data_IF_404422898632
#
_entry.id   IF_404422898632
#
_cell.length_a   1.000
_cell.length_b   1.000
_cell.length_c   1.000
_cell.angle_alpha   90.00
_cell.angle_beta   90.00
_cell.angle_gamma   90.00
#
_symmetry.space_group_name_H-M   'P 1'
#
loop_
_entity.id
_entity.type
_entity.pdbx_description
1 polymer ?
#
# COMPACT_ATOMS: atom_id res chain seq x y z
N UNK A 1 -26.68 0.41 -7.42
CA UNK A 1 -26.64 -0.31 -5.94
C UNK A 1 -26.61 1.05 -4.95
N UNK A 2 -27.34 0.92 -4.02
CA UNK A 2 -26.92 2.23 -3.39
C UNK A 2 -25.78 2.02 -2.12
N UNK A 3 -25.56 1.18 -1.75
CA UNK A 3 -24.86 -0.20 -0.54
C UNK A 3 -23.43 0.39 -1.30
N UNK A 4 -23.19 0.56 -2.45
CA UNK A 4 -21.58 1.10 -2.81
C UNK A 4 -21.36 2.43 -2.37
N UNK A 5 -22.39 3.26 -2.11
CA UNK A 5 -22.16 4.80 -2.21
C UNK A 5 -22.54 5.51 -0.80
N UNK A 6 -23.05 4.69 0.17
CA UNK A 6 -23.58 5.02 1.42
C UNK A 6 -23.62 4.11 2.58
N UNK A 7 -23.31 4.09 3.55
CA UNK A 7 -23.88 3.16 4.69
C UNK A 7 -24.87 2.33 4.26
N UNK A 8 -24.88 1.11 5.18
CA UNK A 8 -26.40 0.89 5.33
C UNK A 8 -27.70 0.83 6.27
N UNK A 9 -27.30 1.74 7.37
CA UNK A 9 -27.86 2.87 7.74
C UNK A 9 -28.79 3.45 7.11
N UNK A 10 -27.74 4.41 6.24
CA UNK A 10 -28.55 5.40 5.09
C UNK A 10 -29.34 4.64 3.90
N UNK A 11 -29.13 3.88 3.55
CA UNK A 11 -30.12 2.82 2.92
C UNK A 11 -31.19 2.33 3.46
N UNK A 12 -31.05 2.08 4.37
CA UNK A 12 -32.30 1.48 5.67
C UNK A 12 -33.03 2.49 5.48
N UNK A 13 -32.46 3.88 5.98
CA UNK A 13 -33.87 5.59 6.10
C UNK A 13 -34.21 5.28 4.29
N UNK A 14 -33.41 5.34 3.65
CA UNK A 14 -34.01 5.69 1.98
C UNK A 14 -35.12 4.30 1.58
N UNK A 15 -34.98 3.72 2.09
CA UNK A 15 -35.41 2.15 1.49
C UNK A 15 -36.81 1.62 2.71
N UNK A 16 -36.75 2.23 3.82
CA UNK A 16 -37.87 1.85 4.91
C UNK A 16 -37.63 0.44 5.08
N UNK A 17 -36.74 -0.15 5.25
CA UNK A 17 -36.22 -1.46 4.99
C UNK A 17 -35.06 -1.43 6.49
N UNK A 18 -35.20 -2.34 7.25
CA UNK A 18 -33.94 -2.31 8.85
C UNK A 18 -32.58 -2.69 8.19
N UNK A 19 -31.81 -2.28 8.80
CA UNK A 19 -30.30 -2.36 8.94
C UNK A 19 -30.08 -3.70 8.33
N UNK A 20 -30.19 -4.61 9.17
CA UNK A 20 -30.27 -6.13 9.00
C UNK A 20 -30.75 -6.89 7.99
N UNK A 21 -31.85 -6.36 7.46
CA UNK A 21 -32.51 -6.67 5.77
C UNK A 21 -31.65 -6.19 4.87
N UNK A 22 -30.79 -4.84 4.91
CA UNK A 22 -30.23 -4.35 3.69
C UNK A 22 -28.79 -5.07 3.67
N UNK A 23 -28.06 -5.24 5.03
CA UNK A 23 -27.20 -5.84 5.02
C UNK A 23 -27.19 -7.14 4.62
N UNK A 24 -28.23 -8.38 5.11
CA UNK A 24 -28.42 -9.33 4.57
C UNK A 24 -28.46 -10.22 3.06
N UNK A 25 -28.97 -9.21 2.33
CA UNK A 25 -29.24 -8.74 1.29
C UNK A 25 -28.04 -8.99 0.46
N UNK A 26 -27.48 -7.55 0.65
CA UNK A 26 -26.14 -7.11 0.36
C UNK A 26 -25.08 -8.39 0.23
N UNK A 27 -24.74 -8.64 1.77
CA UNK A 27 -23.83 -9.97 2.05
C UNK A 27 -24.14 -11.14 1.10
N UNK A 28 -25.25 -11.62 1.02
CA UNK A 28 -25.65 -12.91 0.40
C UNK A 28 -25.21 -12.50 -1.12
N UNK A 29 -25.81 -11.39 -2.06
CA UNK A 29 -25.28 -11.19 -3.00
C UNK A 29 -23.94 -10.78 -3.26
N UNK A 30 -23.09 -10.48 -2.32
CA UNK A 30 -21.75 -10.70 -2.19
C UNK A 30 -21.19 -11.80 -2.19
N UNK A 31 -21.90 -12.46 -1.52
CA UNK A 31 -20.88 -13.99 -1.42
C UNK A 31 -21.59 -14.91 -2.67
N UNK A 32 -22.84 -14.86 -3.23
CA UNK A 32 -22.96 -15.71 -4.59
C UNK A 32 -21.85 -15.03 -5.72
N UNK A 33 -21.60 -13.30 -5.66
CA UNK A 33 -20.79 -12.96 -6.89
C UNK A 33 -19.24 -13.38 -6.82
N UNK A 34 -18.74 -13.15 -5.17
CA UNK A 34 -17.40 -14.14 -5.00
C UNK A 34 -17.56 -15.45 -5.18
N UNK A 35 -18.27 -16.24 -4.87
CA UNK A 35 -18.25 -18.17 -5.42
C UNK A 35 -17.91 -17.95 -6.22
N UNK A 36 -18.75 -17.11 -7.44
CA UNK A 36 -19.02 -17.15 -8.71
C UNK A 36 -17.81 -16.73 -9.63
N UNK A 37 -16.86 -16.10 -8.94
CA UNK A 37 -15.38 -15.83 -9.51
C UNK A 37 -14.66 -16.61 -9.92
N UNK A 38 -14.84 -16.25 -11.56
CA UNK A 38 -13.15 -17.16 -11.90
C UNK A 38 -11.92 -16.11 -11.78
N UNK A 39 -11.02 -16.65 -11.20
CA UNK A 39 -9.51 -16.86 -11.34
C UNK A 39 -8.46 -17.23 -12.03
N UNK A 40 -9.05 -18.03 -13.25
CA UNK A 40 -8.16 -19.05 -13.60
C UNK A 40 -6.78 -17.99 -14.69
N UNK A 41 -7.32 -16.81 -15.11
CA UNK A 41 -6.80 -15.73 -15.46
C UNK A 41 -5.69 -14.44 -14.86
N UNK A 42 -5.98 -15.16 -13.04
CA UNK A 42 -4.89 -13.79 -12.54
C UNK A 42 -3.61 -14.75 -12.94
N UNK A 43 -2.72 -13.48 -13.53
CA UNK A 43 -0.99 -13.88 -13.05
C UNK A 43 -0.32 -12.49 -12.10
N UNK A 44 -1.41 -11.68 -11.82
CA UNK A 44 -0.33 -10.25 -11.05
C UNK A 44 -0.73 -10.10 -10.30
N UNK A 45 -0.53 -9.95 -8.98
CA UNK A 45 -1.53 -9.60 -7.51
C UNK A 45 -1.06 -8.20 -6.86
N UNK A 46 -1.31 -7.99 -6.13
CA UNK A 46 -1.54 -6.68 -5.08
C UNK A 46 -1.65 -7.33 -3.59
N UNK A 47 -1.08 -7.14 -2.35
CA UNK A 47 -1.38 -7.69 -1.09
C UNK A 47 -1.23 -6.46 -0.39
N UNK A 48 -2.05 -6.41 0.57
CA UNK A 48 -2.00 -4.96 1.28
C UNK A 48 -2.45 -5.17 2.64
N UNK A 49 -2.49 -4.47 3.48
CA UNK A 49 -3.00 -4.73 5.04
C UNK A 49 -3.78 -3.39 5.34
N UNK A 50 -4.95 -3.16 5.80
CA UNK A 50 -5.91 -2.10 5.87
C UNK A 50 -6.39 -2.28 7.69
N UNK A 51 -6.26 -1.22 8.28
CA UNK A 51 -6.80 -1.15 9.73
C UNK A 51 -8.10 -1.95 10.00
N UNK A 52 -8.37 -2.80 10.31
CA UNK A 52 -9.73 -3.55 11.32
C UNK A 52 -10.54 -2.10 12.12
N UNK A 53 -9.07 -2.11 13.23
CA UNK A 53 -9.69 -1.52 14.64
C UNK A 53 -8.17 -0.72 15.17
N UNK A 54 -8.82 -0.91 15.80
CA UNK A 54 -8.13 0.07 17.12
C UNK A 54 -7.28 -1.03 18.34
N UNK A 55 -5.78 -1.54 17.81
CA UNK A 55 -4.59 -2.11 18.81
C UNK A 55 -4.50 -3.36 18.07
N UNK A 56 -4.00 -3.13 16.80
CA UNK A 56 -3.08 -3.71 15.94
C UNK A 56 -3.77 -5.08 15.35
N UNK A 57 -4.81 -4.94 14.76
CA UNK A 57 -6.22 -5.66 14.10
C UNK A 57 -6.25 -5.13 12.91
N UNK A 58 -5.86 -6.10 11.99
CA UNK A 58 -5.74 -5.92 10.44
C UNK A 58 -6.52 -7.02 9.24
N UNK A 59 -7.10 -6.53 8.15
CA UNK A 59 -6.88 -7.15 7.30
C UNK A 59 -6.34 -7.03 6.17
N UNK A 60 -5.84 -8.41 6.11
CA UNK A 60 -5.59 -8.49 4.00
C UNK A 60 -6.15 -8.73 2.82
N UNK A 61 -5.97 -7.90 2.25
CA UNK A 61 -6.77 -7.53 0.96
C UNK A 61 -5.52 -8.31 0.05
N UNK A 62 -6.37 -8.95 -1.08
CA UNK A 62 -5.54 -9.09 -2.49
C UNK A 62 -6.45 -8.93 -3.62
N UNK A 63 -6.09 -8.20 -4.43
CA UNK A 63 -5.97 -7.38 -5.86
C UNK A 63 -5.86 -8.02 -6.80
N UNK A 64 -6.57 -8.33 -8.05
CA UNK A 64 -5.70 -8.49 -9.26
C UNK A 64 -5.26 -7.33 -9.81
N UNK A 65 -4.09 -6.92 -9.91
CA UNK A 65 -2.89 -6.18 -10.56
C UNK A 65 -4.04 -5.29 -11.69
N UNK A 66 -4.22 -6.25 -12.54
CA UNK A 66 -4.70 -5.85 -13.80
C UNK A 66 -5.89 -5.57 -14.39
N UNK A 67 -6.70 -5.75 -13.38
CA UNK A 67 -8.64 -5.75 -13.52
C UNK A 67 -8.36 -4.77 -12.38
N UNK A 68 -7.27 -4.22 -11.22
CA UNK A 68 -7.62 -3.31 -10.23
C UNK A 68 -9.09 -3.65 -9.27
N UNK A 69 -8.87 -4.96 -9.12
CA UNK A 69 -10.10 -5.41 -7.91
C UNK A 69 -9.60 -6.43 -6.80
N UNK A 70 -10.70 -5.75 -5.80
CA UNK A 70 -10.15 -6.93 -4.52
C UNK A 70 -10.37 -7.95 -5.06
N UNK A 71 -9.93 -9.17 -5.13
CA UNK A 71 -10.45 -10.68 -4.89
C UNK A 71 -10.80 -11.32 -4.09
N UNK A 72 -9.58 -11.07 -2.68
CA UNK A 72 -9.62 -11.59 -1.79
C UNK A 72 -9.76 -10.48 -0.33
N UNK A 73 -9.99 -11.14 0.54
CA UNK A 73 -10.67 -10.33 1.73
C UNK A 73 -10.12 -11.50 3.10
N UNK A 74 -9.18 -11.43 3.88
CA UNK A 74 -8.96 -12.63 5.47
C UNK A 74 -8.73 -11.83 6.23
N UNK A 75 -9.30 -11.76 7.76
CA UNK A 75 -8.59 -11.51 8.94
C UNK A 75 -7.29 -11.53 9.26
N UNK A 76 -6.59 -10.59 9.72
CA UNK A 76 -4.90 -11.17 9.91
C UNK A 76 -3.93 -10.22 9.02
N UNK A 77 -2.51 -10.72 9.59
CA UNK A 77 -1.46 -9.74 8.19
C UNK A 77 -0.30 -10.64 8.52
N UNK A 78 -0.43 -12.11 8.68
CA UNK A 78 0.51 -12.84 8.70
C UNK A 78 0.75 -13.79 7.52
N UNK A 79 2.00 -14.99 7.39
CA UNK A 79 2.39 -15.64 6.18
C UNK A 79 0.59 -16.33 5.83
N UNK A 80 0.11 -16.75 6.60
CA UNK A 80 -1.30 -17.62 6.60
C UNK A 80 -2.03 -17.02 5.62
N UNK A 81 -2.22 -15.55 5.97
CA UNK A 81 -3.04 -14.91 4.84
C UNK A 81 -2.83 -15.05 3.50
N UNK A 82 -1.49 -15.53 3.34
CA UNK A 82 -1.38 -16.05 2.23
C UNK A 82 -1.83 -17.25 1.47
N UNK A 83 -1.57 -18.17 2.40
CA UNK A 83 -1.23 -19.44 2.28
C UNK A 83 -3.04 -19.40 2.17
N UNK A 84 -3.74 -18.93 2.79
CA UNK A 84 -5.64 -18.98 2.56
C UNK A 84 -5.53 -18.29 1.05
N UNK A 85 -4.93 -17.12 0.74
CA UNK A 85 -5.37 -16.60 -0.28
C UNK A 85 -4.74 -17.57 -1.64
N UNK A 86 -3.92 -18.66 -1.15
CA UNK A 86 -3.68 -19.56 -2.39
C UNK A 86 -4.74 -20.58 -2.78
N UNK A 87 -5.14 -21.08 -1.29
CA UNK A 87 -6.03 -22.11 -1.23
C UNK A 87 -7.81 -21.28 -2.17
N UNK A 88 -7.57 -20.30 -1.28
CA UNK A 88 -9.21 -19.07 -2.72
C UNK A 88 -8.73 -19.25 -4.09
N UNK A 89 -7.63 -18.76 -4.33
CA UNK A 89 -7.42 -18.83 -5.62
C UNK A 89 -7.98 -20.36 -6.65
N UNK A 90 -6.84 -21.57 -5.70
CA UNK A 90 -7.02 -22.71 -6.46
C UNK A 90 -8.95 -22.93 -6.38
N UNK A 91 -9.36 -22.56 -5.59
CA UNK A 91 -11.38 -23.39 -5.36
C UNK A 91 -11.53 -22.39 -6.51
N UNK A 92 -11.25 -20.90 -6.88
CA UNK A 92 -11.70 -20.10 -8.08
C UNK A 92 -11.54 -21.14 -9.39
N UNK A 93 -10.68 -21.78 -9.87
CA UNK A 93 -10.24 -22.10 -11.18
C UNK A 93 -8.64 -21.52 -11.36
N UNK A 94 -8.40 -20.71 -10.13
CA UNK A 94 -6.97 -20.47 -10.49
C UNK A 94 -5.43 -21.45 -10.34
N UNK A 95 -4.22 -21.12 -10.41
CA UNK A 95 -3.35 -21.68 -10.33
C UNK A 95 -2.46 -21.02 -9.74
N UNK A 96 -1.43 -21.16 -8.57
CA UNK A 96 -1.05 -20.48 -8.19
C UNK A 96 0.46 -20.33 -9.00
N UNK A 97 0.91 -21.22 -9.84
CA UNK A 97 2.19 -21.46 -10.28
C UNK A 97 2.12 -20.51 -11.44
N UNK A 98 0.83 -20.07 -12.15
CA UNK A 98 0.44 -19.27 -12.82
C UNK A 98 0.17 -17.51 -12.56
N UNK A 99 1.08 -17.25 -11.23
CA UNK A 99 0.74 -16.14 -10.17
C UNK A 99 2.62 -15.68 -10.44
N UNK A 100 3.06 -14.81 -11.45
CA UNK A 100 4.36 -14.51 -11.44
C UNK A 100 4.70 -13.01 -11.29
N UNK A 101 3.62 -12.58 -10.48
CA UNK A 101 4.24 -11.06 -10.19
C UNK A 101 3.55 -10.72 -8.57
N UNK A 102 4.07 -10.51 -7.44
CA UNK A 102 3.17 -9.67 -6.60
C UNK A 102 3.69 -8.90 -6.06
N UNK A 103 3.07 -7.65 -6.16
CA UNK A 103 3.58 -6.25 -5.05
C UNK A 103 2.82 -6.42 -3.78
N UNK A 104 4.11 -5.91 -3.19
CA UNK A 104 3.92 -6.05 -1.26
C UNK A 104 4.21 -4.83 -0.71
N UNK A 105 4.06 -4.66 0.71
CA UNK A 105 5.16 -4.25 1.17
C UNK A 105 6.09 -5.03 1.82
N UNK A 106 7.01 -4.22 2.56
CA UNK A 106 8.62 -4.86 3.00
C UNK A 106 8.02 -5.82 4.12
N UNK A 107 6.96 -6.16 4.12
CA UNK A 107 6.19 -6.90 5.60
C UNK A 107 7.08 -8.47 5.52
N UNK A 108 7.76 -8.66 6.43
CA UNK A 108 8.29 -10.26 6.70
C UNK A 108 7.26 -11.06 6.43
N UNK A 109 6.10 -10.78 6.68
CA UNK A 109 4.92 -12.18 6.78
C UNK A 109 4.22 -12.00 5.47
N UNK A 110 4.57 -10.96 4.50
CA UNK A 110 4.03 -11.09 3.08
C UNK A 110 5.22 -11.28 2.29
N UNK A 111 6.61 -11.48 3.01
CA UNK A 111 7.74 -11.98 1.63
C UNK A 111 7.86 -13.18 2.34
N UNK A 112 7.72 -13.87 3.40
CA UNK A 112 7.38 -15.33 3.52
C UNK A 112 6.58 -15.70 2.99
N UNK A 113 5.45 -15.44 3.43
CA UNK A 113 4.02 -15.96 2.30
C UNK A 113 3.70 -16.04 1.64
N UNK A 114 4.51 -15.25 0.29
CA UNK A 114 4.49 -15.07 -1.12
C UNK A 114 5.17 -16.35 -1.38
N UNK A 115 6.85 -16.02 -1.05
CA UNK A 115 8.20 -17.33 -0.88
C UNK A 115 6.98 -18.40 -0.82
N UNK A 116 6.53 -18.87 0.32
CA UNK A 116 6.18 -20.15 0.71
C UNK A 116 5.09 -20.89 -0.39
N UNK A 117 3.84 -19.85 -0.57
CA UNK A 117 2.60 -20.25 -1.39
C UNK A 117 2.88 -19.80 -2.73
N UNK A 118 3.24 -18.86 -3.32
CA UNK A 118 3.31 -18.22 -4.71
C UNK A 118 4.30 -18.60 -5.67
N UNK A 119 5.06 -19.67 -5.37
CA UNK A 119 6.42 -20.15 -6.10
C UNK A 119 7.10 -19.56 -6.98
N UNK A 120 6.23 -18.92 -7.96
CA UNK A 120 6.99 -18.37 -9.01
C UNK A 120 6.59 -17.03 -9.27
N UNK A 121 6.09 -16.21 -8.39
CA UNK A 121 5.86 -14.93 -8.55
C UNK A 121 7.27 -14.04 -7.79
N UNK A 122 7.36 -13.45 -9.02
CA UNK A 122 8.34 -12.24 -8.37
C UNK A 122 8.14 -11.40 -7.32
N UNK A 123 8.45 -10.83 -6.34
CA UNK A 123 8.07 -9.82 -5.39
C UNK A 123 8.24 -8.57 -6.17
N UNK A 124 7.45 -7.82 -5.82
CA UNK A 124 7.90 -6.42 -6.26
C UNK A 124 7.89 -5.05 -5.01
N UNK A 125 8.65 -3.98 -4.29
CA UNK A 125 8.60 -3.76 -3.92
C UNK A 125 7.99 -2.26 -4.26
N UNK A 126 6.45 -1.32 -3.78
CA UNK A 126 6.36 -0.49 -4.33
C UNK A 126 7.68 0.99 -3.72
N UNK A 127 7.74 1.89 -4.56
CA UNK A 127 8.82 2.93 -4.40
C UNK A 127 8.64 3.70 -3.46
N UNK A 128 6.77 4.09 -3.46
CA UNK A 128 6.21 4.88 -2.29
C UNK A 128 6.98 4.49 -0.65
N UNK A 129 6.88 3.27 -0.57
CA UNK A 129 6.68 2.55 0.67
C UNK A 129 8.65 2.73 0.95
N UNK A 130 9.38 2.60 -0.34
CA UNK A 130 11.05 2.73 -0.11
C UNK A 130 10.99 4.32 0.51
N UNK A 131 10.53 5.38 -0.60
CA UNK A 131 10.79 6.51 0.33
C UNK A 131 9.85 7.42 1.37
N UNK A 132 8.86 6.23 1.51
CA UNK A 132 8.42 6.86 2.75
C UNK A 132 9.30 6.72 4.06
N UNK A 133 9.88 5.30 3.95
CA UNK A 133 10.96 4.97 5.07
C UNK A 133 11.78 6.27 4.87
N UNK A 134 12.80 6.41 3.72
CA UNK A 134 13.67 7.74 3.71
C UNK A 134 12.55 9.21 3.98
N UNK A 135 11.33 9.51 3.85
CA UNK A 135 11.19 10.00 4.81
C UNK A 135 11.07 10.29 6.13
N UNK A 136 10.60 9.79 6.63
CA UNK A 136 10.61 9.37 8.10
C UNK A 136 11.83 9.41 8.53
N UNK A 137 12.91 8.84 7.78
CA UNK A 137 14.43 8.77 8.65
C UNK A 137 15.12 10.60 8.49
N UNK A 138 14.29 11.18 7.49
CA UNK A 138 14.43 13.07 7.41
C UNK A 138 14.04 13.36 8.52
N UNK A 139 12.42 12.89 9.09
CA UNK A 139 12.17 13.28 9.86
C UNK A 139 12.48 13.00 11.50
N UNK A 140 13.12 12.68 11.55
CA UNK A 140 13.67 11.66 13.04
C UNK A 140 15.02 12.61 12.86
N UNK A 141 15.92 12.45 11.77
CA UNK A 141 17.21 13.70 11.84
C UNK A 141 16.44 15.00 12.20
N UNK A 142 15.21 15.37 11.52
CA UNK A 142 15.13 16.92 11.90
C UNK A 142 14.81 16.82 13.19
N UNK A 143 13.71 15.93 14.10
CA UNK A 143 13.41 16.65 15.40
C UNK A 143 14.56 16.29 16.46
N UNK A 144 15.50 15.04 15.73
CA UNK A 144 17.32 15.74 16.55
C UNK A 144 17.96 16.94 16.65
N UNK A 145 17.77 17.02 15.54
CA UNK A 145 18.89 18.24 15.47
C UNK A 145 18.26 19.43 15.82
N UNK A 146 16.96 19.74 15.49
CA UNK A 146 15.90 20.48 16.20
C UNK A 146 16.10 21.06 17.71
N UNK A 147 16.97 20.05 18.07
CA UNK A 147 16.86 20.30 19.90
C UNK A 147 18.22 21.33 20.22
N UNK A 148 18.95 21.44 19.31
CA UNK A 148 19.92 22.09 19.45
C UNK A 148 20.54 22.81 18.31
N UNK A 149 19.14 23.26 17.30
CA UNK A 149 18.99 24.42 16.06
C UNK A 149 17.72 24.60 15.81
N UNK A 150 17.08 25.71 16.75
CA UNK A 150 15.72 25.98 16.75
C UNK A 150 15.18 26.55 14.65
N UNK A 151 16.18 26.83 14.15
CA UNK A 151 16.60 27.21 13.00
C UNK A 151 15.33 26.46 11.75
N UNK A 152 15.41 24.98 12.18
CA UNK A 152 15.05 23.53 11.75
C UNK A 152 13.58 23.80 11.78
N UNK A 153 13.40 24.58 12.67
CA UNK A 153 11.63 24.55 13.80
C UNK A 153 11.07 24.92 12.26
N UNK A 154 9.77 24.62 11.93
CA UNK A 154 8.76 24.71 11.13
C UNK A 154 9.22 24.09 9.30
N UNK A 155 9.97 23.46 9.39
CA UNK A 155 10.44 23.09 7.81
C UNK A 155 10.03 21.45 7.40
N UNK A 156 9.53 20.84 8.09
CA UNK A 156 8.67 19.89 8.57
C UNK A 156 7.96 19.07 7.09
N UNK A 157 7.27 19.68 6.68
CA UNK A 157 6.15 20.33 5.57
C UNK A 157 7.11 20.24 4.10
N UNK A 158 8.11 21.09 4.40
CA UNK A 158 9.32 21.37 3.23
C UNK A 158 10.02 20.36 2.66
N UNK A 159 10.39 19.52 4.02
CA UNK A 159 11.69 19.11 4.16
C UNK A 159 10.78 17.27 3.32
N UNK A 160 9.25 16.55 3.72
CA UNK A 160 8.94 15.64 3.46
C UNK A 160 8.05 16.24 1.84
N UNK A 161 7.79 16.94 1.55
CA UNK A 161 7.36 17.27 0.05
C UNK A 161 8.19 17.02 -0.66
N UNK A 162 7.63 16.66 -1.87
CA UNK A 162 8.69 17.07 -3.22
C UNK A 162 8.29 18.31 -3.32
N UNK A 163 10.00 18.58 -4.08
CA UNK A 163 10.29 20.08 -4.51
C UNK A 163 9.45 20.79 -5.57
N UNK A 164 8.31 20.01 -5.99
CA UNK A 164 7.49 20.78 -7.04
C UNK A 164 6.11 20.96 -6.23
N UNK A 165 6.06 20.66 -4.80
CA UNK A 165 4.93 20.72 -4.48
C UNK A 165 4.95 21.66 -3.71
N UNK A 166 6.26 22.22 -3.32
CA UNK A 166 6.28 23.60 -2.37
C UNK A 166 6.16 24.79 -2.92
N UNK A 167 5.44 26.18 -2.03
CA UNK A 167 5.28 27.26 -2.18
C UNK A 167 6.73 27.95 -2.29
N UNK A 168 6.12 28.73 -2.61
CA UNK A 168 7.79 29.62 -2.64
C UNK A 168 8.27 30.29 -1.47
N UNK A 169 8.22 30.18 -0.41
CA UNK A 169 8.27 30.85 0.91
C UNK A 169 8.94 29.42 1.14
N UNK A 170 8.29 27.93 1.08
CA UNK A 170 8.69 27.06 1.45
C UNK A 170 10.15 27.05 0.91
N UNK A 171 9.72 27.15 -0.62
CA UNK A 171 11.31 26.56 -0.89
C UNK A 171 12.42 27.50 -1.21
N UNK A 172 12.28 28.97 -0.40
CA UNK A 172 13.14 29.49 0.09
C UNK A 172 13.79 28.84 1.41
N UNK A 173 13.23 28.81 2.05
CA UNK A 173 13.29 28.02 3.66
C UNK A 173 14.35 26.81 3.34
N UNK A 174 13.52 26.10 2.29
CA UNK A 174 14.63 24.79 1.89
C UNK A 174 15.56 25.07 1.64
N UNK A 175 16.00 25.84 0.88
CA UNK A 175 17.40 26.89 0.05
C UNK A 175 18.07 27.03 1.11
N UNK A 176 17.63 28.12 2.29
CA UNK A 176 18.66 28.37 3.25
C UNK A 176 19.03 27.18 3.91
N UNK A 177 18.25 26.27 4.19
CA UNK A 177 18.62 24.82 4.74
C UNK A 177 20.25 24.01 4.13
N UNK A 178 19.79 23.75 2.26
CA UNK A 178 20.24 23.26 1.93
C UNK A 178 21.57 24.17 2.05
N UNK A 179 21.83 25.28 1.95
CA UNK A 179 23.21 26.12 1.97
C UNK A 179 23.83 25.31 2.77
N UNK A 180 23.71 25.34 4.09
CA UNK A 180 24.28 24.64 4.71
C UNK A 180 24.48 22.49 5.03
N UNK A 181 24.54 22.26 3.75
CA UNK A 181 24.37 20.54 3.98
C UNK A 181 25.84 20.11 4.41
N UNK A 182 27.09 21.18 4.29
CA UNK A 182 28.21 20.15 5.16
C UNK A 182 27.78 20.77 6.48
N UNK A 183 27.10 21.38 7.15
CA UNK A 183 27.07 21.11 8.72
C UNK A 183 26.12 20.85 9.09
N UNK A 184 24.88 20.90 8.42
CA UNK A 184 23.25 20.15 8.75
C UNK A 184 23.10 18.73 8.42
N UNK A 185 23.37 17.85 9.50
CA UNK A 185 22.59 16.54 9.32
C UNK A 185 20.75 16.17 8.29
N UNK A 186 20.07 17.42 8.96
CA UNK A 186 18.80 17.47 8.64
C UNK A 186 18.81 17.52 6.63
N UNK A 187 19.73 18.44 6.64
CA UNK A 187 20.06 18.69 5.16
C UNK A 187 20.65 17.48 3.91
N UNK A 188 21.64 17.09 4.65
CA UNK A 188 21.87 15.99 4.40
C UNK A 188 20.97 14.19 4.06
N UNK A 189 20.19 13.95 5.19
CA UNK A 189 18.82 13.32 4.94
C UNK A 189 17.77 13.43 3.88
N UNK A 190 18.30 14.80 3.98
CA UNK A 190 16.99 15.46 2.87
C UNK A 190 17.74 15.12 1.38
N UNK A 191 18.83 15.65 1.05
CA UNK A 191 19.20 15.26 -0.07
C UNK A 191 19.38 13.68 -0.71
N UNK A 192 19.84 13.18 0.56
CA UNK A 192 19.65 11.47 -0.18
C UNK A 192 18.21 10.90 0.18
N UNK A 193 17.10 11.27 1.16
CA UNK A 193 15.97 11.14 0.13
C UNK A 193 15.55 11.71 -1.73
N UNK A 194 16.00 12.91 -1.81
CA UNK A 194 15.70 13.56 -3.36
C UNK A 194 16.78 12.06 -4.07
N UNK A 195 17.61 11.92 -3.93
CA UNK A 195 18.74 11.66 -4.32
C UNK A 195 17.74 9.70 -4.73
N UNK A 196 17.52 9.64 -3.94
CA UNK A 196 16.82 7.76 -3.80
C UNK A 196 15.26 8.34 -4.84
N UNK A 197 14.66 8.99 -4.15
CA UNK A 197 13.67 9.59 -5.58
C UNK A 197 13.95 9.51 -6.65
N UNK A 198 15.64 9.95 -7.38
CA UNK A 198 15.37 10.19 -8.78
C UNK A 198 15.99 8.76 -9.42
N UNK A 199 16.56 8.31 -8.47
CA UNK A 199 17.03 6.81 -8.87
C UNK A 199 16.31 5.84 -9.23
N UNK A 200 14.91 6.11 -8.19
CA UNK A 200 13.50 4.76 -8.46
C UNK A 200 12.87 5.33 -9.54
N UNK A 201 12.96 7.06 -9.94
CA UNK A 201 12.27 8.06 -11.45
C UNK A 201 13.08 6.68 -12.36
N UNK A 202 13.96 6.28 -12.55
CA UNK A 202 15.30 6.03 -13.58
C UNK A 202 14.19 4.81 -14.46
N UNK A 203 14.41 4.59 -15.57
CA UNK A 203 13.91 3.09 -16.46
C UNK A 203 14.58 2.34 -16.61
N UNK A 204 16.22 2.43 -16.58
CA UNK A 204 17.13 1.63 -16.97
C UNK A 204 17.93 1.02 -15.47
N UNK A 205 17.11 -0.56 -15.58
CA UNK A 205 17.33 -1.79 -14.75
C UNK A 205 18.64 -1.44 -13.96
N UNK A 206 20.18 -1.90 -14.84
CA UNK A 206 21.34 -2.07 -15.17
C UNK A 206 21.73 -0.37 -13.87
N UNK A 207 21.30 0.44 -14.50
CA UNK A 207 21.55 2.02 -14.12
C UNK A 207 20.84 2.43 -12.61
N UNK A 208 19.85 1.70 -12.25
CA UNK A 208 19.20 2.11 -11.26
C UNK A 208 20.13 1.32 -10.06
N UNK A 209 20.22 -0.50 -10.78
CA UNK A 209 21.00 -0.92 -9.99
C UNK A 209 22.54 -0.61 -9.46
N UNK A 210 23.00 0.25 -10.05
CA UNK A 210 24.38 0.42 -9.91
C UNK A 210 23.99 2.20 -8.82
N UNK A 211 23.73 2.79 -9.44
CA UNK A 211 23.34 4.10 -8.57
C UNK A 211 22.64 3.66 -7.26
N UNK A 212 21.77 2.33 -6.84
CA UNK A 212 21.24 2.21 -5.29
C UNK A 212 22.41 1.81 -4.73
N UNK A 213 23.35 0.98 -5.19
CA UNK A 213 24.22 0.54 -4.51
C UNK A 213 25.48 1.09 -4.15
N UNK A 214 25.83 2.16 -5.17
CA UNK A 214 26.51 3.57 -4.45
C UNK A 214 25.83 4.46 -4.04
N UNK A 215 24.59 4.70 -3.93
CA UNK A 215 23.72 5.40 -3.02
C UNK A 215 23.65 4.93 -1.42
N UNK A 216 23.39 4.20 -1.22
CA UNK A 216 23.50 2.45 0.04
C UNK A 216 25.18 3.09 0.42
N UNK A 217 26.05 2.70 -0.51
CA UNK A 217 27.66 3.03 0.22
C UNK A 217 27.86 4.59 0.65
N UNK A 218 27.13 5.46 -0.03
CA UNK A 218 27.59 6.77 0.38
C UNK A 218 26.86 7.05 1.77
N UNK A 219 25.22 6.65 1.85
CA UNK A 219 24.61 6.76 3.39
C UNK A 219 25.66 6.13 4.40
N UNK A 220 25.74 5.20 4.17
CA UNK A 220 26.58 4.39 5.37
C UNK A 220 27.57 4.78 5.65
N UNK A 221 28.80 5.38 5.07
CA UNK A 221 29.78 6.43 5.05
C UNK A 221 29.22 7.89 6.12
N UNK A 222 28.03 8.12 5.94
CA UNK A 222 27.38 9.17 5.99
C UNK A 222 27.01 9.30 7.79
N UNK A 223 27.24 10.11 8.49
CA UNK A 223 26.84 10.74 9.82
C UNK A 223 25.37 11.23 10.37
N UNK A 224 24.56 10.00 8.81
CA UNK A 224 22.66 10.38 9.18
C UNK A 224 22.23 8.68 9.62
N UNK A 225 22.35 8.38 10.91
CA UNK A 225 21.78 7.58 10.97
C UNK A 225 20.73 6.89 11.06
N UNK A 226 19.69 7.54 10.89
CA UNK A 226 18.29 7.17 10.59
C UNK A 226 18.71 6.65 8.94
N UNK A 227 19.19 7.22 8.27
CA UNK A 227 19.36 7.45 6.59
C UNK A 227 20.00 5.80 6.56
N UNK A 228 21.02 5.32 7.64
CA UNK A 228 21.72 3.92 7.38
C UNK A 228 20.88 2.90 7.53
N UNK A 229 19.31 2.90 8.09
CA UNK A 229 18.39 1.71 8.36
C UNK A 229 17.89 2.00 7.64
N UNK A 230 17.81 2.78 6.32
CA UNK A 230 17.45 2.81 4.78
C UNK A 230 18.32 1.98 3.83
N UNK A 231 19.81 2.31 4.18
CA UNK A 231 20.17 1.60 3.21
C UNK A 231 19.94 0.26 3.52
N UNK A 232 20.54 0.29 5.01
CA UNK A 232 20.46 -1.46 5.45
C UNK A 232 18.58 -2.34 4.69
N UNK A 233 17.95 -1.68 4.94
CA UNK A 233 16.75 -2.39 4.65
C UNK A 233 16.36 -1.81 2.67
N UNK A 234 17.12 -1.25 2.17
CA UNK A 234 17.48 -1.26 0.68
C UNK A 234 18.43 -2.67 0.59
N UNK A 235 19.06 -2.61 0.96
CA UNK A 235 20.35 -3.79 0.82
C UNK A 235 19.40 -4.93 0.82
N UNK A 236 18.81 -5.34 1.94
CA UNK A 236 17.87 -6.54 2.51
C UNK A 236 17.04 -7.12 1.40
N UNK A 237 16.23 -5.87 0.67
CA UNK A 237 15.13 -5.99 -0.57
C UNK A 237 15.39 -5.40 -1.58
N UNK A 238 16.93 -5.75 -1.86
CA UNK A 238 17.84 -5.21 -3.10
C UNK A 238 16.37 -5.26 -4.16
N UNK A 239 16.59 -6.84 -4.80
CA UNK A 239 15.95 -7.46 -5.79
C UNK A 239 14.68 -7.05 -6.38
N UNK A 240 13.85 -7.07 -4.98
CA UNK A 240 12.25 -6.20 -5.16
C UNK A 240 11.72 -5.06 -5.34
N UNK A 241 13.35 -4.16 -4.59
CA UNK A 241 13.07 -2.77 -4.93
C UNK A 241 13.37 -2.60 -6.44
N UNK A 242 14.52 -3.07 -7.22
CA UNK A 242 15.01 -3.06 -8.40
C UNK A 242 14.16 -3.80 -9.42
N UNK A 243 13.01 -4.48 -9.29
CA UNK A 243 11.84 -5.30 -10.50
C UNK A 243 10.71 -4.29 -10.28
N UNK A 244 10.78 -3.35 -9.28
CA UNK A 244 9.86 -2.25 -9.52
C UNK A 244 10.22 -1.18 -11.02
N UNK A 245 11.36 -0.99 -11.23
CA UNK A 245 12.00 -0.64 -12.65
C UNK A 245 11.37 -0.70 -13.42
N UNK A 246 11.34 -2.56 -13.32
CA UNK A 246 10.65 -3.14 -15.35
C UNK A 246 9.39 -3.34 -14.49
N UNK A 247 8.61 -3.65 -13.65
CA UNK A 247 7.59 -4.28 -13.47
C UNK A 247 6.04 -2.50 -13.22
N UNK A 248 7.24 -1.80 -12.83
CA UNK A 248 6.16 -0.25 -12.45
C UNK A 248 4.54 -0.76 -11.88
N UNK A 249 4.46 -1.53 -11.17
CA UNK A 249 3.45 -2.09 -10.61
C UNK A 249 3.59 -1.63 -9.18
N UNK A 250 3.30 -0.37 -9.10
CA UNK A 250 2.52 0.16 -7.25
C UNK A 250 1.20 -0.27 -6.66
N UNK A 251 1.34 -0.46 -5.60
CA UNK A 251 0.54 -0.60 -4.85
C UNK A 251 -0.49 0.55 -4.28
N UNK A 252 -0.08 1.52 -5.45
CA UNK A 252 -1.27 2.93 -5.18
C UNK A 252 -2.63 2.91 -5.44
N UNK A 253 -3.03 1.36 -6.50
CA UNK A 253 -4.45 1.17 -6.88
C UNK A 253 -4.81 0.54 -5.02
N UNK A 254 -4.35 -0.18 -4.71
CA UNK A 254 -4.83 -1.14 -3.69
C UNK A 254 -4.91 -0.23 -2.28
N UNK A 255 -3.76 1.02 -2.17
CA UNK A 255 -3.70 1.93 -1.36
C UNK A 255 -4.98 3.21 -1.53
N UNK A 256 -5.56 3.29 -2.56
CA UNK A 256 -6.60 3.79 -2.80
C UNK A 256 -7.84 3.08 -2.50
N UNK A 257 -7.72 1.96 -2.73
CA UNK A 257 -8.77 1.02 -2.29
C UNK A 257 -8.90 1.15 -0.78
N UNK A 258 -7.66 0.92 0.07
CA UNK A 258 -7.65 1.28 1.49
C UNK A 258 -8.65 2.25 1.67
N UNK A 259 -8.21 3.27 1.05
CA UNK A 259 -8.29 4.78 1.74
C UNK A 259 -10.04 5.12 1.56
N UNK A 260 -10.58 3.95 0.22
CA UNK A 260 -11.98 4.07 -0.02
C UNK A 260 -12.45 3.15 1.25
N UNK A 261 -12.16 2.35 1.74
CA UNK A 261 -12.72 1.54 2.70
C UNK A 261 -12.86 1.88 4.27
N UNK A 262 -11.29 2.99 4.49
CA UNK A 262 -11.08 3.48 5.61
C UNK A 262 -12.62 4.85 5.66
N UNK A 263 -12.77 5.52 4.36
CA UNK A 263 -14.10 6.02 4.50
C UNK A 263 -14.99 5.91 4.81
N UNK A 264 -15.53 4.95 3.89
CA UNK A 264 -16.93 3.95 3.89
C UNK A 264 -17.07 3.58 5.33
N UNK A 265 -15.94 3.02 6.34
CA UNK A 265 -15.75 2.79 7.91
C UNK A 265 -16.34 3.62 8.12
N UNK A 266 -14.83 4.85 8.08
CA UNK A 266 -15.73 6.85 8.90
C UNK A 266 -17.21 6.88 9.13
N UNK A 267 -17.80 7.21 7.73
CA UNK A 267 -19.12 7.47 7.66
C UNK A 267 -20.11 6.44 8.53
N UNK A 268 -19.72 5.27 8.00
CA UNK A 268 -20.46 4.17 8.90
C UNK A 268 -20.71 3.85 10.34
N UNK A 269 -19.30 5.38 11.43
CA UNK A 269 -18.76 4.99 12.26
C UNK A 269 -18.56 3.93 12.99
N UNK A 270 -17.96 2.81 12.05
CA UNK A 270 -16.95 1.82 12.49
C UNK A 270 -17.89 0.53 11.73
N UNK A 271 -17.71 -0.47 11.89
CA UNK A 271 -17.96 -2.01 11.46
C UNK A 271 -17.40 -2.77 12.32
N UNK A 272 -18.26 -3.83 13.30
CA UNK A 272 -18.34 -4.26 14.51
C UNK A 272 -17.66 -5.69 14.10
N UNK A 273 -17.98 -5.86 12.61
CA UNK A 273 -17.36 -7.53 12.45
C UNK A 273 -16.75 -7.91 10.99
N UNK A 274 -15.96 -8.88 10.50
CA UNK A 274 -15.30 -9.10 9.76
C UNK A 274 -16.46 -9.30 8.38
N UNK A 275 -17.38 -9.78 8.90
CA UNK A 275 -18.37 -10.16 7.63
C UNK A 275 -18.76 -8.93 7.02
N UNK A 276 -18.97 -7.79 7.74
CA UNK A 276 -19.62 -6.73 7.40
C UNK A 276 -18.23 -6.05 6.40
N UNK A 277 -17.07 -5.87 7.01
CA UNK A 277 -15.75 -5.20 6.19
C UNK A 277 -15.62 -6.26 5.48
N UNK A 278 -16.28 -7.30 5.26
CA UNK A 278 -15.85 -7.84 3.91
C UNK A 278 -16.66 -7.72 2.89
N UNK A 279 -18.32 -7.92 2.93
CA UNK A 279 -19.13 -7.42 1.88
C UNK A 279 -18.65 -5.89 1.91
N UNK A 280 -18.49 -4.82 2.62
CA UNK A 280 -18.41 -3.37 1.99
C UNK A 280 -16.92 -3.44 1.32
N UNK A 281 -15.99 -3.81 1.39
CA UNK A 281 -14.69 -3.98 0.58
C UNK A 281 -15.35 -4.59 -0.95
N UNK A 282 -15.81 -5.54 -0.58
CA UNK A 282 -16.06 -6.07 -1.80
C UNK A 282 -17.36 -5.34 -3.02
N UNK A 283 -18.58 -4.59 -2.22
CA UNK A 283 -19.08 -3.85 -2.70
C UNK A 283 -17.70 -2.78 -3.16
N UNK A 284 -17.70 -1.98 -2.81
CA UNK A 284 -16.54 -1.19 -3.06
C UNK A 284 -15.61 -1.50 -4.12
N UNK A 285 -14.94 -2.22 -4.39
CA UNK A 285 -13.90 -2.69 -4.41
C UNK A 285 -13.50 -4.08 -5.18
N UNK A 286 -14.43 -4.56 -5.32
CA UNK A 286 -14.80 -6.12 -5.30
C UNK A 286 -15.43 -5.88 -7.32
N UNK A 287 -15.63 -4.81 -7.71
CA UNK A 287 -16.15 -4.47 -8.83
C UNK A 287 -17.02 -6.12 -9.88
N UNK A 288 -17.65 -6.54 -8.19
CA UNK A 288 -18.90 -7.74 -8.60
C UNK A 288 -19.73 -7.49 -9.95
N UNK A 289 -19.82 -8.49 -10.65
CA UNK A 289 -21.01 -8.78 -11.20
C UNK A 289 -22.82 -8.85 -10.94
N UNK A 290 -23.49 -8.26 -10.34
CA UNK A 290 -24.68 -8.64 -10.08
C UNK A 290 -25.65 -9.13 -10.80
N UNK A 291 -25.93 -8.74 -11.90
CA UNK A 291 -26.64 -8.92 -13.23
C UNK A 291 -26.92 -10.55 -13.35
N UNK A 292 -25.91 -11.57 -13.17
CA UNK A 292 -26.15 -13.00 -13.14
C UNK A 292 -26.87 -13.30 -12.43
N UNK A 293 -27.06 -12.36 -10.90
CA UNK A 293 -28.11 -12.90 -9.25
C UNK A 293 -29.60 -12.17 -9.73
N UNK A 294 -29.76 -11.66 -10.45
CA UNK A 294 -30.66 -10.91 -10.41
C UNK A 294 -32.07 -11.46 -11.52
N UNK A 295 -32.85 -12.04 -11.23
CA UNK A 295 -33.97 -12.61 -11.77
C UNK A 295 -34.80 -12.10 -12.51
N UNK A 296 -34.85 -10.29 -12.52
CA UNK A 296 -35.49 -9.36 -12.56
C UNK A 296 -34.36 -8.05 -13.61
N UNK A 297 -33.39 -8.32 -13.92
CA UNK A 297 -32.65 -7.77 -14.57
C UNK A 297 -32.10 -8.28 -16.11
N UNK A 298 -33.38 -8.69 -17.09
CA UNK A 298 -33.59 -8.92 -18.37
C UNK A 298 -34.33 -7.81 -18.46
#
# INVERSE_FOLDING_TARGET
>A
MLAKQMPFAAVSRITGESWHRVYSICAKYVDLAVDAMDLSGISSVAIDETSKERGQKYLTLVADSDQRKVIFVTDGKDSKTVESFAEHLTAHGGDVDNITSASIDMSPAFIKGVGDYLPNARITFDKFHVIAHASTAVEEMRRTEQKTDPAIKGLRWPLLKGREKLSATQSADLDVLIAKITTKRTARAWLYKEQLRDILERKQINVVSAMLKQWCTNVMRSKVEPMKEVAKMIRNHFDGIVAWTQTRQTNGFIEALNGLFQAAKRKAHGYTNFNTMRTVIFLIAGKLDFKKFNAHAA
#
